data_IF_933971201579
#
_entry.id   IF_933971201579
#
_cell.length_a   1.000
_cell.length_b   1.000
_cell.length_c   1.000
_cell.angle_alpha   90.00
_cell.angle_beta   90.00
_cell.angle_gamma   90.00
#
_symmetry.space_group_name_H-M   'P 1'
#
loop_
_entity.id
_entity.type
_entity.pdbx_description
1 polymer ?
#
# COMPACT_ATOMS: atom_id res chain seq x y z
N UNK A 1 5.33 -15.51 -7.30
CA UNK A 1 5.61 -14.46 -8.08
C UNK A 1 6.83 -14.25 -6.79
N UNK A 2 8.18 -13.36 -6.70
CA UNK A 2 8.63 -12.79 -5.48
C UNK A 2 7.16 -12.35 -4.17
N UNK A 3 7.15 -12.57 -3.21
CA UNK A 3 6.31 -12.41 -2.33
C UNK A 3 5.80 -10.61 -2.02
N UNK A 4 5.14 -10.17 -1.93
CA UNK A 4 4.76 -8.63 -1.89
C UNK A 4 4.24 -8.31 -0.43
N UNK A 5 4.19 -6.90 -0.22
CA UNK A 5 3.25 -6.45 0.72
C UNK A 5 2.56 -5.30 0.40
N UNK A 6 1.19 -4.88 0.47
CA UNK A 6 1.06 -3.86 -0.28
C UNK A 6 -0.04 -3.08 0.48
N UNK A 7 0.21 -1.87 0.82
CA UNK A 7 -0.74 -1.01 1.17
C UNK A 7 -1.79 -0.67 0.54
N UNK A 8 -3.16 -0.73 0.76
CA UNK A 8 -4.31 0.27 -0.39
C UNK A 8 -4.75 1.43 0.58
N UNK A 9 -5.00 2.68 0.11
CA UNK A 9 -5.46 3.52 1.20
C UNK A 9 -6.45 4.70 0.39
N UNK A 10 -7.26 4.81 0.67
CA UNK A 10 -8.46 5.86 0.44
C UNK A 10 -7.82 7.73 0.34
N UNK A 11 -8.46 8.40 0.02
CA UNK A 11 -7.94 9.85 -0.06
C UNK A 11 -8.19 10.63 1.17
N UNK A 12 -6.83 11.31 1.67
CA UNK A 12 -7.09 12.37 2.99
C UNK A 12 -8.01 13.29 2.69
N UNK A 13 -9.23 13.32 3.33
CA UNK A 13 -9.65 14.43 3.18
C UNK A 13 -9.22 15.66 3.52
N UNK A 14 -9.44 16.38 2.87
CA UNK A 14 -9.06 18.41 3.69
C UNK A 14 -7.37 18.81 3.59
N UNK A 15 -6.47 18.03 2.91
CA UNK A 15 -5.17 18.10 2.80
C UNK A 15 -4.55 18.58 1.69
N UNK A 16 -3.89 19.76 1.98
CA UNK A 16 -3.13 20.43 0.17
C UNK A 16 -1.78 19.68 0.23
N UNK A 17 -1.68 18.61 -0.67
CA UNK A 17 -0.30 18.06 -1.11
C UNK A 17 -0.79 16.76 -2.01
N UNK A 18 0.43 16.56 -2.55
CA UNK A 18 0.71 15.42 -3.05
C UNK A 18 0.38 14.29 -2.47
N UNK A 19 -0.17 13.10 -2.93
CA UNK A 19 0.02 11.46 -2.38
C UNK A 19 1.32 11.07 -2.30
N UNK A 20 2.09 11.47 -3.41
CA UNK A 20 3.52 11.07 -3.95
C UNK A 20 4.33 11.72 -2.72
N UNK A 21 4.56 13.00 -2.32
CA UNK A 21 5.09 14.04 -1.61
C UNK A 21 4.86 13.49 0.11
N UNK A 22 3.64 12.75 0.41
CA UNK A 22 3.51 12.45 1.55
C UNK A 22 4.00 10.61 1.44
N UNK A 23 4.21 10.22 0.47
CA UNK A 23 4.95 8.67 0.77
C UNK A 23 6.38 8.78 0.62
N UNK A 24 6.80 9.70 -0.21
CA UNK A 24 8.53 10.23 -0.33
C UNK A 24 8.64 10.54 0.90
N UNK A 25 8.15 11.46 1.44
CA UNK A 25 8.40 11.81 3.14
C UNK A 25 8.38 10.71 4.74
N UNK A 26 7.05 9.87 4.30
CA UNK A 26 7.03 8.51 5.14
C UNK A 26 8.08 7.57 5.06
N UNK A 27 8.33 7.31 3.61
CA UNK A 27 9.61 6.08 3.39
C UNK A 27 11.16 6.64 3.39
N UNK A 28 11.21 8.59 3.11
CA UNK A 28 12.23 8.83 2.89
C UNK A 28 13.31 8.98 1.85
N UNK A 29 12.41 9.04 0.95
CA UNK A 29 12.80 8.20 -1.14
C UNK A 29 12.08 9.34 -1.87
N UNK A 30 12.55 9.10 -2.80
CA UNK A 30 12.14 10.51 -3.73
C UNK A 30 11.85 9.27 -5.12
N UNK A 31 10.06 9.40 -5.16
CA UNK A 31 9.40 8.58 -6.26
C UNK A 31 9.83 9.26 -7.91
N UNK A 32 10.49 8.21 -8.41
CA UNK A 32 10.27 8.30 -9.78
C UNK A 32 9.23 8.37 -10.88
N UNK A 33 8.64 8.62 -11.86
CA UNK A 33 8.03 8.33 -12.59
C UNK A 33 8.01 6.90 -13.74
N UNK A 34 7.19 6.11 -13.69
CA UNK A 34 7.44 5.04 -14.72
C UNK A 34 6.37 4.74 -15.55
N UNK A 35 6.88 3.47 -16.70
CA UNK A 35 5.94 3.44 -17.53
C UNK A 35 5.26 1.82 -17.38
N UNK A 36 4.54 1.74 -16.08
CA UNK A 36 4.36 0.39 -15.97
C UNK A 36 2.74 0.28 -15.88
N UNK A 37 2.30 -0.89 -15.99
CA UNK A 37 0.55 -0.68 -16.00
C UNK A 37 0.05 -1.16 -14.88
N UNK A 38 1.43 -1.36 -13.57
CA UNK A 38 0.84 -2.24 -12.01
C UNK A 38 1.26 -0.86 -11.11
N UNK A 39 1.76 -0.01 -11.68
CA UNK A 39 2.82 1.46 -11.08
C UNK A 39 2.87 2.20 -11.75
N UNK A 40 2.62 4.02 -11.13
CA UNK A 40 2.39 5.52 -11.81
C UNK A 40 4.35 5.68 -10.92
N UNK A 41 4.78 5.32 -10.08
CA UNK A 41 5.84 5.91 -9.71
C UNK A 41 6.89 4.66 -8.80
N UNK A 42 8.18 5.03 -8.71
CA UNK A 42 8.85 3.71 -8.26
C UNK A 42 10.05 4.75 -7.42
N UNK A 43 10.34 4.39 -6.15
CA UNK A 43 10.92 4.48 -5.72
C UNK A 43 12.05 3.43 -5.16
N UNK A 44 13.36 2.98 -5.37
CA UNK A 44 14.48 2.03 -4.67
C UNK A 44 15.52 2.27 -3.92
N UNK A 45 15.23 1.18 -2.79
CA UNK A 45 16.28 1.56 -1.40
C UNK A 45 17.29 0.59 -2.01
N UNK A 46 18.95 1.29 -2.00
CA UNK A 46 20.00 0.13 -1.98
C UNK A 46 20.06 -0.55 -3.34
N UNK A 47 19.87 0.13 -4.63
CA UNK A 47 19.72 0.02 -6.18
C UNK A 47 20.85 -0.71 -5.80
N UNK A 48 21.15 -2.00 -6.87
CA UNK A 48 22.24 -2.55 -7.24
C UNK A 48 22.57 -3.22 -6.69
N UNK A 49 22.16 -3.97 -5.48
CA UNK A 49 22.49 -4.57 -4.47
C UNK A 49 21.60 -5.99 -4.48
N UNK A 50 21.71 -7.18 -3.75
CA UNK A 50 20.72 -7.98 -3.65
C UNK A 50 20.20 -8.42 -2.23
N UNK A 51 19.75 -7.02 -2.16
CA UNK A 51 18.82 -6.59 -0.68
C UNK A 51 18.17 -5.40 -1.27
N UNK A 52 17.89 -5.04 -2.73
CA UNK A 52 17.62 -4.01 -2.57
C UNK A 52 15.96 -4.03 -2.38
N UNK A 53 15.09 -2.80 -2.37
CA UNK A 53 13.66 -2.75 -2.42
C UNK A 53 12.97 -1.87 -2.45
N UNK A 54 12.22 -2.32 -3.52
CA UNK A 54 11.06 -1.44 -4.17
C UNK A 54 10.08 -0.77 -4.06
N UNK A 55 9.77 0.22 -4.19
CA UNK A 55 8.51 0.61 -3.34
C UNK A 55 7.62 1.28 -4.43
N UNK A 56 6.57 0.56 -5.07
CA UNK A 56 5.76 1.14 -5.90
C UNK A 56 4.58 1.73 -5.92
N UNK A 57 4.66 2.53 -6.60
CA UNK A 57 2.89 3.58 -5.89
C UNK A 57 2.18 3.82 -7.47
N UNK A 58 1.12 3.66 -7.09
CA UNK A 58 -0.23 3.46 -7.86
C UNK A 58 -1.07 4.16 -7.96
N UNK A 59 -1.24 5.35 -7.73
CA UNK A 59 -2.24 6.86 -7.98
C UNK A 59 -3.54 6.41 -8.29
N UNK A 60 -4.05 5.58 -8.77
CA UNK A 60 -5.66 4.88 -9.72
C UNK A 60 -5.14 3.74 -9.82
N UNK A 61 -6.36 2.78 -8.92
CA UNK A 61 -6.81 1.89 -9.56
C UNK A 61 -7.84 2.11 -10.51
N UNK A 62 -7.88 0.83 -11.49
CA UNK A 62 -9.01 0.95 -12.34
C UNK A 62 -9.85 -0.66 -12.37
N UNK A 63 -9.73 -0.67 -10.73
CA UNK A 63 -10.36 -2.31 -11.16
C UNK A 63 -11.85 -2.01 -10.77
N UNK A 64 -12.69 -3.00 -11.15
CA UNK A 64 -13.90 -3.05 -11.64
C UNK A 64 -14.82 -3.63 -9.96
N UNK A 65 -15.97 -3.10 -9.63
CA UNK A 65 -16.55 -3.69 -8.62
C UNK A 65 -16.94 -5.26 -8.53
N UNK A 66 -16.87 -6.14 -9.71
CA UNK A 66 -16.96 -7.66 -9.34
C UNK A 66 -15.35 -7.72 -8.69
N UNK A 67 -14.15 -6.84 -8.79
CA UNK A 67 -12.72 -7.80 -8.30
C UNK A 67 -12.66 -6.77 -6.41
N UNK A 68 -14.04 -6.27 -6.40
CA UNK A 68 -13.79 -5.62 -4.97
C UNK A 68 -15.06 -7.02 -4.33
N UNK A 69 -15.81 -7.96 -4.98
CA UNK A 69 -16.74 -8.56 -4.13
C UNK A 69 -15.55 -10.03 -4.16
N UNK A 70 -14.87 -9.90 -5.13
CA UNK A 70 -13.88 -11.58 -5.01
C UNK A 70 -13.02 -11.79 -4.04
N UNK A 71 -12.40 -10.41 -3.81
CA UNK A 71 -11.38 -10.29 -3.23
C UNK A 71 -11.72 -9.72 -1.85
N UNK A 72 -12.91 -9.20 -1.85
CA UNK A 72 -13.02 -8.67 -0.33
C UNK A 72 -12.05 -7.35 -0.01
N UNK A 73 -11.93 -6.80 -0.46
CA UNK A 73 -10.87 -5.86 -0.42
C UNK A 73 -11.90 -4.25 -1.27
N UNK A 74 -12.60 -3.59 -0.75
CA UNK A 74 -12.90 -2.14 -1.50
C UNK A 74 -12.26 -1.12 -2.21
N UNK A 75 -11.39 -1.90 -3.27
CA UNK A 75 -10.33 -0.87 -4.23
C UNK A 75 -11.15 0.14 -4.90
N UNK A 76 -13.00 0.32 -5.06
CA UNK A 76 -13.02 1.33 -5.37
C UNK A 76 -13.10 2.27 -3.95
N UNK A 77 -13.19 2.16 -3.08
CA UNK A 77 -12.52 3.25 -2.02
C UNK A 77 -11.42 3.35 -2.08
N UNK A 78 -10.44 2.92 -2.51
CA UNK A 78 -9.20 2.30 -1.56
C UNK A 78 -7.91 2.76 -3.30
N UNK A 79 -8.35 4.31 -4.04
CA UNK A 79 -7.45 4.03 -5.01
C UNK A 79 -6.37 4.18 -5.26
N UNK A 80 -5.58 4.33 -4.14
CA UNK A 80 -4.14 4.21 -4.63
C UNK A 80 -3.28 2.65 -3.37
N UNK A 81 -2.23 2.97 -3.93
CA UNK A 81 -1.43 1.58 -3.13
C UNK A 81 0.01 2.22 -3.59
N UNK A 82 0.44 1.55 -2.00
CA UNK A 82 2.02 0.95 -2.26
C UNK A 82 3.14 -0.34 -2.27
N UNK A 83 3.34 -0.74 -2.96
CA UNK A 83 3.75 -1.98 -2.95
C UNK A 83 4.97 -2.14 -2.61
N UNK A 84 5.44 -2.74 -1.36
CA UNK A 84 6.98 -2.99 -0.49
C UNK A 84 7.14 -4.43 -1.47
N UNK A 85 7.98 -4.42 -2.25
CA UNK A 85 8.46 -5.87 -3.05
C UNK A 85 10.53 -5.80 -2.63
N UNK A 86 10.90 -7.06 -3.09
CA UNK A 86 12.20 -7.21 -2.89
C UNK A 86 12.73 -8.76 -3.08
N UNK A 87 14.25 -8.81 -2.60
CA UNK A 87 14.26 -10.39 -3.29
C UNK A 87 13.89 -11.51 -1.81
N UNK A 88 13.27 -12.84 -2.11
CA UNK A 88 13.40 -13.72 -1.37
C UNK A 88 14.14 -13.68 -0.03
N UNK A 89 13.98 -14.16 0.86
CA UNK A 89 14.10 -14.39 1.82
C UNK A 89 14.52 -13.39 3.18
N UNK A 90 14.45 -12.19 2.68
CA UNK A 90 13.67 -10.82 3.60
C UNK A 90 12.67 -10.19 3.74
N UNK A 91 11.58 -11.26 3.54
CA UNK A 91 10.32 -10.83 3.64
C UNK A 91 9.85 -10.43 4.93
N UNK A 92 10.51 -10.69 6.15
CA UNK A 92 9.81 -10.16 7.34
C UNK A 92 10.06 -8.69 7.46
N UNK A 93 11.58 -8.46 6.45
CA UNK A 93 12.12 -7.10 6.50
C UNK A 93 10.70 -5.77 5.33
N UNK A 94 10.70 -6.71 4.39
CA UNK A 94 9.55 -6.07 3.80
C UNK A 94 8.06 -6.04 4.22
N UNK A 95 7.59 -7.15 5.16
CA UNK A 95 6.27 -6.97 5.83
C UNK A 95 6.65 -5.56 6.79
N UNK A 96 7.48 -5.78 7.55
CA UNK A 96 7.93 -4.72 9.04
C UNK A 96 8.02 -2.72 8.32
N UNK A 97 8.68 -3.27 6.83
CA UNK A 97 8.66 -2.08 6.37
C UNK A 97 7.25 -1.45 5.60
N UNK A 98 6.25 -2.35 5.17
CA UNK A 98 5.08 -2.28 4.62
C UNK A 98 4.22 -1.42 5.65
N UNK A 99 4.36 -2.60 7.14
CA UNK A 99 3.64 -1.67 8.22
C UNK A 99 3.88 -0.67 8.88
N UNK A 100 4.90 -0.41 8.83
CA UNK A 100 5.88 1.21 9.00
C UNK A 100 4.96 2.46 8.22
N UNK A 101 4.71 2.24 6.87
CA UNK A 101 4.27 2.88 5.91
C UNK A 101 2.51 2.82 6.36
N UNK A 102 2.11 1.93 6.66
CA UNK A 102 0.27 1.81 7.12
C UNK A 102 0.41 2.62 8.39
N UNK A 103 1.55 2.17 9.59
CA UNK A 103 0.79 3.08 10.92
C UNK A 103 1.10 5.20 10.80
N UNK A 104 2.34 4.87 9.35
CA UNK A 104 2.49 6.31 9.35
C UNK A 104 1.54 7.56 8.36
N UNK A 105 0.67 6.10 7.33
CA UNK A 105 -0.68 6.58 6.76
C UNK A 105 -1.47 6.93 7.87
N UNK A 106 -2.09 5.93 8.71
CA UNK A 106 -2.75 6.42 9.69
C UNK A 106 -2.92 7.67 10.61
N UNK A 107 -1.42 7.82 10.81
CA UNK A 107 -0.99 8.89 11.72
C UNK A 107 -1.23 10.01 10.39
N UNK A 108 -0.84 10.11 9.61
CA UNK A 108 -1.53 11.33 8.37
C UNK A 108 -2.68 11.39 8.00
N UNK A 109 -4.04 10.44 8.43
CA UNK A 109 -5.34 10.71 7.88
C UNK A 109 -5.49 9.82 6.89
N UNK A 110 -4.43 9.56 6.13
CA UNK A 110 -5.20 8.57 5.59
C UNK A 110 -6.64 7.41 5.52
N UNK A 111 -7.47 7.23 4.81
CA UNK A 111 -8.78 6.43 5.14
C UNK A 111 -9.72 6.40 3.89
N UNK A 112 -10.55 4.65 3.94
CA UNK A 112 -9.79 3.43 4.41
C UNK A 112 -8.64 3.13 4.41
N UNK A 113 -7.64 2.17 5.13
CA UNK A 113 -6.53 1.66 4.76
C UNK A 113 -6.30 0.13 4.84
N UNK A 114 -5.92 -0.42 3.81
CA UNK A 114 -5.68 -2.11 4.00
C UNK A 114 -4.12 -2.51 4.14
N UNK A 115 -4.01 -3.18 4.88
CA UNK A 115 -2.60 -4.24 4.81
C UNK A 115 -2.59 -5.39 4.38
N UNK A 116 -2.14 -5.81 3.35
CA UNK A 116 -1.91 -7.18 2.47
C UNK A 116 -1.11 -7.66 2.17
N UNK A 117 -1.01 -9.36 1.74
CA UNK A 117 0.34 -10.08 2.04
C UNK A 117 -0.17 -11.24 0.61
N UNK A 118 0.34 -10.65 -0.77
CA UNK A 118 -0.19 -11.68 -1.70
C UNK A 118 -0.84 -11.06 -2.47
N UNK A 119 -1.99 -9.93 -2.23
CA UNK A 119 -3.33 -10.20 -2.49
C UNK A 119 -4.28 -11.19 -1.63
N UNK A 120 -3.65 -12.44 -1.31
CA UNK A 120 -4.10 -13.38 -0.35
C UNK A 120 -4.25 -13.32 0.71
N UNK A 121 -4.17 -12.82 1.35
CA UNK A 121 -3.55 -12.48 3.04
C UNK A 121 -3.91 -11.20 3.38
N UNK A 122 -5.51 -10.47 4.04
CA UNK A 122 -5.32 -9.40 4.92
C UNK A 122 -5.08 -9.31 5.97
N UNK A 123 -3.76 -8.60 6.33
CA UNK A 123 -3.02 -8.83 7.39
C UNK A 123 -4.03 -7.83 8.82
N UNK A 124 -3.62 -6.11 8.33
CA UNK A 124 -4.62 -5.04 8.90
C UNK A 124 -5.40 -4.52 8.05
N UNK A 125 -6.65 -3.66 8.89
CA UNK A 125 -7.54 -2.64 8.06
C UNK A 125 -7.58 -1.84 8.98
N UNK A 126 -8.02 -0.79 8.54
CA UNK A 126 -7.97 0.45 9.38
C UNK A 126 -8.77 1.37 8.52
N UNK A 127 -10.06 1.64 9.41
CA UNK A 127 -11.28 2.80 8.75
C UNK A 127 -11.80 3.59 9.92
N UNK A 128 -11.27 4.55 10.32
CA UNK A 128 -12.06 5.20 11.96
C UNK A 128 -13.61 5.78 11.83
N UNK A 129 -14.30 5.56 9.86
CA UNK A 129 -15.68 6.16 9.97
C UNK A 129 -16.61 4.84 9.58
N UNK A 130 -16.30 3.68 9.69
CA UNK A 130 -16.76 2.46 9.70
C UNK A 130 -16.86 1.76 11.09
N UNK A 131 -17.99 2.26 12.30
CA UNK A 131 -18.51 1.92 13.16
C UNK A 131 -18.93 0.35 12.71
N UNK A 132 -17.81 -0.25 13.44
CA UNK A 132 -18.46 -1.69 13.90
C UNK A 132 -18.31 -2.49 13.02
N UNK A 133 -18.06 -3.78 12.55
CA UNK A 133 -18.23 -5.24 12.94
C UNK A 133 -17.78 -6.08 11.98
N UNK A 134 -16.44 -6.29 12.86
CA UNK A 134 -15.75 -7.77 12.47
C UNK A 134 -15.90 -8.37 13.52
N UNK A 135 -16.74 -8.69 13.99
CA UNK A 135 -16.86 -9.98 14.86
C UNK A 135 -17.39 -11.30 13.92
N UNK A 136 -16.27 -11.92 13.16
CA UNK A 136 -16.37 -13.15 12.65
C UNK A 136 -15.44 -14.30 13.12
N UNK A 137 -15.54 -14.44 14.39
CA UNK A 137 -14.94 -15.94 14.97
C UNK A 137 -15.41 -17.14 13.68
N UNK A 138 -14.25 -17.53 13.04
CA UNK A 138 -14.08 -18.54 12.26
C UNK A 138 -13.02 -19.53 12.97
#
# INVERSE_FOLDING_TARGET
MPAYFDVYFGSHSGRQGSITEDLERIIGLKFEPIEEIYADHIAVRNPGTNHFISYELLLKQSLSEDLDEDMGIPFTQMPHSVTVRGPRGDEEQHKALAQGIFTQLKENGYKPIYFVYDLDDVIDFWDPDQKGEHSKDF
#
